data_IF_307075578225
#
_entry.id   IF_307075578225
#
_cell.length_a   1.000
_cell.length_b   1.000
_cell.length_c   1.000
_cell.angle_alpha   90.00
_cell.angle_beta   90.00
_cell.angle_gamma   90.00
#
_symmetry.space_group_name_H-M   'P 1'
#
loop_
_entity.id
_entity.type
_entity.pdbx_description
1 polymer ?
#
# COMPACT_ATOMS: atom_id res chain seq x y z
N UNK A 1 -2.04 16.29 9.71
CA UNK A 1 -0.69 16.07 8.89
C UNK A 1 -0.24 17.95 9.61
N UNK A 2 1.07 17.87 10.39
CA UNK A 2 1.45 18.92 10.73
C UNK A 2 2.98 19.95 9.81
N UNK A 3 2.78 20.98 9.87
CA UNK A 3 4.05 21.19 8.94
C UNK A 3 4.41 20.88 7.43
N UNK A 4 3.33 20.83 6.22
CA UNK A 4 3.58 19.91 5.25
C UNK A 4 4.52 21.15 4.39
N UNK A 5 5.29 20.48 3.63
CA UNK A 5 5.96 21.49 2.10
C UNK A 5 5.59 21.12 1.41
N UNK A 6 5.12 22.01 0.32
CA UNK A 6 4.49 21.93 -0.70
C UNK A 6 5.78 22.33 -1.38
N UNK A 7 5.72 21.53 -2.66
CA UNK A 7 6.90 21.78 -3.88
C UNK A 7 5.77 21.95 -5.55
N UNK A 8 5.86 22.28 -6.02
CA UNK A 8 5.74 22.59 -7.66
C UNK A 8 6.70 21.82 -8.47
N UNK A 9 6.30 21.43 -9.47
CA UNK A 9 6.74 21.28 -10.90
C UNK A 9 5.81 21.31 -11.60
N UNK A 10 6.21 21.36 -12.99
CA UNK A 10 5.51 21.37 -14.27
C UNK A 10 4.31 20.85 -14.44
N UNK A 11 4.09 19.79 -14.02
CA UNK A 11 2.98 18.94 -13.87
C UNK A 11 2.31 18.47 -12.61
N UNK A 12 3.22 18.80 -11.81
CA UNK A 12 2.86 18.01 -10.46
C UNK A 12 3.14 18.67 -9.43
N UNK A 13 2.42 18.54 -8.53
CA UNK A 13 2.94 19.05 -7.10
C UNK A 13 2.95 17.86 -6.11
N UNK A 14 4.17 17.92 -5.20
CA UNK A 14 4.33 17.19 -3.88
C UNK A 14 4.23 17.36 -2.87
N UNK A 15 3.46 17.36 -1.98
CA UNK A 15 3.45 17.24 -0.61
C UNK A 15 4.34 16.45 0.36
N UNK A 16 5.04 17.06 1.08
CA UNK A 16 5.81 16.18 1.86
C UNK A 16 5.44 16.81 3.79
N UNK A 17 5.32 15.58 4.22
CA UNK A 17 4.48 16.07 5.38
C UNK A 17 5.44 14.92 6.42
N UNK A 18 6.25 15.73 7.18
CA UNK A 18 7.25 14.64 8.18
C UNK A 18 6.57 14.38 9.19
N UNK A 19 5.26 14.87 9.42
CA UNK A 19 4.94 14.96 10.83
C UNK A 19 3.61 14.36 10.36
N UNK A 20 3.42 13.03 10.00
CA UNK A 20 2.12 12.88 9.69
C UNK A 20 1.39 12.13 10.81
N UNK A 21 0.35 11.76 11.11
CA UNK A 21 -0.49 10.80 12.21
C UNK A 21 -1.66 10.18 11.24
N UNK A 22 -1.78 8.85 11.17
CA UNK A 22 -3.03 8.67 10.33
C UNK A 22 -3.42 7.62 12.03
N UNK A 23 -5.11 8.50 12.05
CA UNK A 23 -6.20 7.86 13.26
C UNK A 23 -6.91 7.21 12.95
N UNK A 24 -7.19 5.79 13.16
CA UNK A 24 -7.96 4.79 13.00
C UNK A 24 -8.83 4.99 14.31
N UNK A 25 -10.08 4.29 13.99
CA UNK A 25 -11.07 4.25 15.52
C UNK A 25 -11.76 2.62 15.33
N UNK A 26 -11.33 2.12 16.36
CA UNK A 26 -11.64 0.58 16.24
C UNK A 26 -13.26 0.51 16.74
N UNK A 27 -14.07 -0.56 16.17
CA UNK A 27 -15.46 -0.86 16.80
C UNK A 27 -15.51 -1.48 18.31
N UNK A 28 -16.43 -1.84 18.55
CA UNK A 28 -16.75 -3.56 19.42
C UNK A 28 -15.88 -4.27 19.07
N UNK A 29 -15.31 -5.04 20.16
CA UNK A 29 -15.73 -5.61 21.08
C UNK A 29 -14.56 -4.02 22.57
N UNK A 30 -13.30 -4.07 21.66
CA UNK A 30 -12.67 -2.94 22.13
C UNK A 30 -12.34 -1.56 21.43
N UNK A 31 -13.19 -0.71 21.88
CA UNK A 31 -13.16 1.00 20.59
C UNK A 31 -11.96 1.35 21.47
N UNK A 32 -10.54 0.83 20.34
CA UNK A 32 -9.49 0.91 20.45
C UNK A 32 -9.21 2.66 19.26
N UNK A 33 -8.11 3.27 19.85
CA UNK A 33 -7.93 4.54 18.76
C UNK A 33 -6.89 4.05 18.62
N UNK A 34 -6.16 4.07 17.45
CA UNK A 34 -4.61 3.91 16.83
C UNK A 34 -4.50 4.86 15.97
N UNK A 35 -2.85 5.44 16.54
CA UNK A 35 -2.29 6.91 16.04
C UNK A 35 -1.19 6.05 15.83
N UNK A 36 -1.17 6.29 14.50
CA UNK A 36 -0.23 5.52 13.61
C UNK A 36 0.93 7.47 12.76
N UNK A 37 2.02 7.19 13.49
CA UNK A 37 3.20 8.53 12.85
C UNK A 37 4.31 8.28 12.41
N UNK A 38 4.39 9.08 11.19
CA UNK A 38 5.06 8.70 10.35
C UNK A 38 5.55 9.88 9.07
N UNK A 39 6.11 9.83 7.60
CA UNK A 39 6.18 10.59 6.86
C UNK A 39 5.02 10.48 5.80
N UNK A 40 4.63 11.23 5.42
CA UNK A 40 3.46 11.44 4.37
C UNK A 40 4.00 11.90 3.29
N UNK A 41 4.17 11.05 1.99
CA UNK A 41 4.27 12.27 0.40
C UNK A 41 3.78 11.83 -0.47
N UNK A 42 2.51 12.95 -0.88
CA UNK A 42 1.74 12.92 -1.76
C UNK A 42 2.41 13.75 -3.07
N UNK A 43 2.11 12.54 -4.28
CA UNK A 43 2.06 13.43 -5.40
C UNK A 43 1.07 13.66 -6.44
N UNK A 44 0.37 14.84 -6.37
CA UNK A 44 -0.84 15.85 -7.21
C UNK A 44 -0.19 15.92 -8.74
N UNK A 45 -1.39 15.25 -9.18
CA UNK A 45 -1.79 15.73 -10.79
C UNK A 45 -1.73 17.67 -10.85
N UNK A 46 -1.24 17.77 -11.20
CA UNK A 46 -1.31 19.18 -12.02
C UNK A 46 -2.59 19.90 -13.13
N UNK A 47 -3.74 18.66 -12.99
CA UNK A 47 -4.95 19.19 -13.61
C UNK A 47 -5.74 20.25 -12.68
N UNK A 48 -7.51 20.32 -13.15
CA UNK A 48 -8.34 20.85 -12.37
C UNK A 48 -9.00 19.89 -11.28
N UNK A 49 -8.68 18.67 -11.77
CA UNK A 49 -9.19 17.75 -10.46
C UNK A 49 -7.84 17.46 -9.47
N UNK A 50 -6.49 17.58 -9.45
CA UNK A 50 -6.02 17.66 -8.48
C UNK A 50 -5.63 16.55 -8.33
N UNK A 51 -5.79 15.40 -8.67
CA UNK A 51 -5.65 13.61 -8.08
C UNK A 51 -4.38 13.22 -8.06
N UNK A 52 -4.97 12.34 -6.56
CA UNK A 52 -3.53 12.00 -5.83
C UNK A 52 -2.82 11.01 -7.36
N UNK A 53 -1.61 11.23 -7.46
CA UNK A 53 -1.37 10.45 -8.57
C UNK A 53 0.17 9.37 -7.96
N UNK A 54 0.26 9.62 -6.20
CA UNK A 54 1.65 9.26 -5.72
C UNK A 54 1.00 9.31 -3.91
N UNK A 55 1.37 7.83 -3.57
CA UNK A 55 0.69 8.20 -1.89
C UNK A 55 1.44 7.10 -1.39
N UNK A 56 2.47 7.86 -0.39
CA UNK A 56 3.63 7.30 0.20
C UNK A 56 3.37 7.33 1.95
N UNK A 57 3.67 6.49 2.59
CA UNK A 57 3.53 6.76 3.83
C UNK A 57 4.72 5.46 4.54
N UNK A 58 5.63 6.31 5.38
CA UNK A 58 6.62 5.54 6.10
C UNK A 58 6.31 6.00 7.58
N UNK A 59 5.50 4.49 8.32
CA UNK A 59 5.37 4.54 9.56
C UNK A 59 6.45 4.26 10.32
N UNK A 60 6.77 5.20 11.38
CA UNK A 60 8.20 5.66 12.40
C UNK A 60 7.38 4.73 13.62
N UNK A 61 6.38 5.23 14.07
CA UNK A 61 5.85 4.85 15.49
C UNK A 61 4.38 4.87 15.79
N UNK A 62 3.65 3.72 16.29
CA UNK A 62 2.18 4.05 16.55
C UNK A 62 1.69 4.17 17.72
N UNK A 63 0.95 4.35 18.46
CA UNK A 63 0.11 4.34 19.95
C UNK A 63 -1.49 3.87 19.84
N UNK A 64 -1.92 2.76 20.63
CA UNK A 64 -3.09 2.33 20.68
C UNK A 64 -3.41 2.58 21.85
N UNK A 65 -4.69 3.61 22.06
CA UNK A 65 -5.40 4.45 23.33
C UNK A 65 -6.70 3.53 23.58
N UNK A 66 -6.75 3.27 24.67
CA UNK A 66 -8.05 2.60 25.31
C UNK A 66 -9.03 3.51 26.36
N UNK A 67 -10.06 3.74 25.48
CA UNK A 67 -11.05 4.61 26.34
C UNK A 67 -10.70 4.20 27.75
N UNK A 68 -11.03 4.92 29.12
CA UNK A 68 -10.68 4.33 30.31
C UNK A 68 -12.41 4.20 31.18
N UNK A 69 -13.40 4.12 30.82
CA UNK A 69 -14.28 3.52 31.11
C UNK A 69 -14.66 2.04 30.47
N UNK A 70 -13.78 2.04 29.76
CA UNK A 70 -13.51 0.21 29.00
C UNK A 70 -12.93 -0.34 30.29
N UNK A 71 -11.98 0.08 30.70
CA UNK A 71 -10.58 -0.19 31.76
C UNK A 71 -11.92 -0.08 33.01
N UNK A 72 -12.27 0.45 33.60
CA UNK A 72 -12.93 1.12 34.63
C UNK A 72 -14.16 -0.04 34.45
N UNK A 73 -14.48 -0.29 33.44
CA UNK A 73 -15.65 -1.52 33.31
C UNK A 73 -15.02 -3.28 33.79
N UNK A 74 -14.16 -3.53 33.76
CA UNK A 74 -13.41 -4.58 33.63
C UNK A 74 -13.22 -4.76 35.24
N UNK A 75 -13.53 -6.11 35.66
CA UNK A 75 -13.27 -6.42 37.04
C UNK A 75 -12.34 -7.60 36.75
N UNK A 76 -12.67 -8.68 35.81
CA UNK A 76 -11.89 -9.86 35.11
C UNK A 76 -10.34 -9.09 34.88
N UNK A 77 -9.81 -10.15 35.95
CA UNK A 77 -7.90 -9.82 35.53
C UNK A 77 -7.78 -10.51 34.11
N UNK A 78 -8.10 -11.51 33.75
CA UNK A 78 -8.09 -12.19 32.59
C UNK A 78 -8.54 -11.27 30.82
N UNK A 79 -9.33 -10.37 31.15
CA UNK A 79 -10.12 -9.69 30.11
C UNK A 79 -8.73 -8.14 30.03
N UNK A 80 -8.23 -7.89 31.29
CA UNK A 80 -7.23 -6.50 31.17
C UNK A 80 -6.03 -7.43 30.75
N UNK A 81 -5.30 -8.18 30.54
CA UNK A 81 -4.32 -8.71 30.23
C UNK A 81 -4.59 -8.80 28.56
N UNK A 82 -5.63 -9.09 28.20
CA UNK A 82 -5.91 -8.68 26.42
C UNK A 82 -5.92 -7.71 26.55
N UNK A 83 -6.48 -6.82 26.87
CA UNK A 83 -5.83 -5.20 26.62
C UNK A 83 -4.87 -4.24 26.48
N UNK A 84 -3.94 -5.12 27.47
CA UNK A 84 -3.05 -4.68 27.45
C UNK A 84 -2.22 -5.50 26.04
N UNK A 85 -2.49 -6.18 25.32
CA UNK A 85 -2.16 -6.64 23.94
C UNK A 85 -2.30 -5.84 22.67
N UNK A 86 -1.57 -5.36 21.95
CA UNK A 86 -1.30 -4.22 21.00
C UNK A 86 -1.93 -5.25 19.84
N UNK A 87 -3.48 -4.51 19.43
CA UNK A 87 -4.50 -5.31 18.25
C UNK A 87 -3.65 -5.08 16.70
N UNK A 88 -2.88 -4.26 16.87
CA UNK A 88 -1.92 -3.94 15.16
C UNK A 88 -0.74 -4.01 15.19
N UNK A 89 -0.05 -3.78 14.10
CA UNK A 89 1.39 -4.39 14.08
C UNK A 89 2.21 -2.89 13.20
N UNK A 90 2.49 -2.55 13.24
CA UNK A 90 2.95 -1.09 12.87
C UNK A 90 1.90 0.11 12.88
N UNK A 91 1.10 0.19 13.76
CA UNK A 91 -0.10 0.68 13.80
C UNK A 91 -1.06 0.52 12.30
N UNK A 92 -0.86 -0.47 11.92
CA UNK A 92 -1.73 -1.39 11.07
C UNK A 92 -2.39 -2.81 11.26
N UNK A 93 -3.96 -2.79 10.74
CA UNK A 93 -4.30 -4.49 11.65
C UNK A 93 -3.46 -5.48 10.59
N UNK A 94 -3.63 -6.86 10.93
CA UNK A 94 -3.02 -7.83 10.30
C UNK A 94 -4.18 -8.37 9.31
N UNK A 95 -5.20 -8.13 9.24
CA UNK A 95 -6.27 -7.84 8.23
C UNK A 95 -5.58 -6.70 6.81
N UNK A 96 -5.19 -5.93 7.14
CA UNK A 96 -4.76 -4.62 6.00
C UNK A 96 -3.58 -5.06 5.75
N UNK A 97 -2.62 -5.90 6.82
CA UNK A 97 -1.24 -6.84 6.77
C UNK A 97 -1.76 -7.55 4.96
N UNK A 98 -2.16 -8.85 5.71
CA UNK A 98 -2.27 -9.72 4.95
C UNK A 98 -3.15 -9.42 3.55
N UNK A 99 -4.26 -8.04 3.10
CA UNK A 99 -4.56 -7.57 1.91
C UNK A 99 -3.47 -7.54 0.93
N UNK A 100 -2.94 -6.41 2.13
CA UNK A 100 -1.36 -5.60 1.17
C UNK A 100 -0.53 -6.66 0.37
N UNK A 101 -0.04 -8.09 1.18
CA UNK A 101 0.92 -8.94 0.99
C UNK A 101 -0.03 -9.96 -0.34
N UNK A 102 -1.27 -9.85 -0.10
CA UNK A 102 -2.04 -10.56 -1.61
C UNK A 102 -1.90 -9.91 -2.93
N UNK A 103 -2.30 -8.39 -2.62
CA UNK A 103 -2.24 -7.83 -3.68
C UNK A 103 -0.15 -7.52 -4.15
N UNK A 104 0.52 -7.48 -3.71
CA UNK A 104 1.96 -7.43 -4.21
C UNK A 104 1.51 -9.55 -4.78
N UNK A 105 1.51 -10.42 -4.45
CA UNK A 105 1.08 -11.19 -5.40
C UNK A 105 0.24 -11.25 -6.84
N UNK A 106 -0.95 -10.73 -6.42
CA UNK A 106 -1.77 -10.53 -7.44
C UNK A 106 -1.44 -9.43 -8.43
N UNK A 107 -0.87 -8.38 -8.29
CA UNK A 107 -0.92 -6.78 -8.92
C UNK A 107 0.23 -8.26 -10.31
N UNK A 108 1.26 -8.61 -10.06
CA UNK A 108 1.78 -9.09 -11.34
C UNK A 108 1.43 -10.35 -12.20
N UNK A 109 0.42 -10.74 -10.80
CA UNK A 109 -0.85 -11.93 -11.74
C UNK A 109 -1.77 -11.60 -12.80
N UNK A 110 -1.64 -9.91 -12.86
CA UNK A 110 -3.06 -9.30 -13.86
C UNK A 110 -2.53 -9.49 -15.40
N UNK A 111 -1.32 -9.66 -15.65
CA UNK A 111 -0.82 -9.94 -16.33
C UNK A 111 -1.11 -11.19 -17.16
N UNK A 112 -0.85 -12.51 -16.10
CA UNK A 112 -0.88 -13.58 -16.51
C UNK A 112 -2.78 -13.87 -16.90
N UNK A 113 -3.38 -13.34 -15.68
CA UNK A 113 -4.66 -13.42 -15.61
C UNK A 113 -5.39 -12.93 -17.44
N UNK A 114 -4.95 -11.61 -17.58
CA UNK A 114 -5.18 -11.36 -18.72
C UNK A 114 -4.84 -11.98 -20.06
N UNK A 115 -3.58 -12.73 -20.26
CA UNK A 115 -3.55 -13.68 -21.29
C UNK A 115 -4.14 -15.44 -20.82
N UNK A 116 -4.39 -15.41 -19.68
CA UNK A 116 -5.62 -16.52 -19.56
C UNK A 116 -6.82 -16.25 -20.84
N UNK A 117 -7.37 -14.94 -19.90
CA UNK A 117 -8.51 -14.75 -20.87
C UNK A 117 -8.49 -14.01 -22.33
N UNK A 118 -7.54 -13.62 -22.58
CA UNK A 118 -7.38 -13.91 -24.12
C UNK A 118 -7.18 -14.82 -25.51
N UNK A 119 -6.66 -16.09 -24.67
CA UNK A 119 -5.88 -17.05 -25.69
C UNK A 119 -6.71 -18.35 -24.95
N UNK A 120 -7.13 -18.65 -24.03
CA UNK A 120 -7.55 -19.65 -23.31
C UNK A 120 -6.46 -20.52 -22.42
N UNK A 121 -5.38 -20.29 -22.81
CA UNK A 121 -3.93 -20.70 -22.12
C UNK A 121 -4.26 -21.20 -20.58
N UNK A 122 -3.95 -22.10 -20.19
CA UNK A 122 -3.61 -22.94 -18.80
C UNK A 122 -3.09 -22.12 -18.21
N UNK A 123 -3.05 -21.19 -16.56
CA UNK A 123 -2.22 -20.83 -15.85
C UNK A 123 -0.64 -21.03 -15.70
N UNK A 124 -0.61 -22.30 -16.08
CA UNK A 124 1.06 -22.56 -16.08
C UNK A 124 1.35 -22.12 -17.18
N UNK A 125 0.54 -22.19 -18.71
CA UNK A 125 1.32 -22.17 -20.03
C UNK A 125 1.44 -20.44 -19.47
N UNK A 126 0.57 -19.64 -19.11
CA UNK A 126 0.36 -17.75 -19.35
C UNK A 126 1.84 -17.70 -18.27
N UNK A 127 2.26 -18.30 -17.26
CA UNK A 127 3.47 -17.65 -16.58
C UNK A 127 4.40 -18.72 -17.17
N UNK A 128 4.80 -19.69 -17.78
CA UNK A 128 5.91 -20.01 -18.60
C UNK A 128 6.12 -19.07 -19.67
N UNK A 129 5.53 -18.95 -20.71
CA UNK A 129 5.26 -18.17 -21.52
C UNK A 129 5.34 -16.68 -21.29
N UNK A 130 4.65 -15.84 -20.31
CA UNK A 130 5.92 -14.82 -19.66
C UNK A 130 6.54 -14.82 -19.16
N UNK A 131 7.22 -15.23 -18.39
CA UNK A 131 8.55 -15.60 -17.89
C UNK A 131 9.29 -15.93 -19.04
N UNK A 132 9.50 -16.65 -19.80
CA UNK A 132 10.09 -16.56 -21.32
C UNK A 132 10.29 -15.31 -21.93
N UNK A 133 9.19 -15.06 -21.91
CA UNK A 133 9.33 -13.17 -22.50
C UNK A 133 9.76 -12.14 -22.06
N UNK A 134 9.80 -12.40 -20.92
CA UNK A 134 10.98 -11.38 -19.72
C UNK A 134 12.12 -11.46 -19.77
N UNK A 135 12.41 -13.04 -19.64
CA UNK A 135 13.93 -13.21 -19.80
C UNK A 135 14.52 -12.86 -20.66
N UNK A 136 13.59 -13.37 -22.19
CA UNK A 136 14.36 -12.73 -23.62
C UNK A 136 14.43 -11.26 -23.54
N UNK A 137 13.63 -10.59 -23.03
CA UNK A 137 13.59 -8.82 -22.90
C UNK A 137 14.87 -8.35 -22.16
N UNK A 138 15.02 -8.95 -20.95
CA UNK A 138 16.49 -8.87 -20.36
C UNK A 138 17.82 -9.08 -20.89
N UNK A 139 17.87 -10.50 -21.42
CA UNK A 139 19.15 -11.05 -22.14
C UNK A 139 19.30 -10.38 -23.47
N UNK A 140 18.20 -9.70 -24.34
CA UNK A 140 17.97 -8.82 -25.43
C UNK A 140 19.52 -7.76 -25.20
N UNK A 141 20.58 -7.71 -26.09
CA UNK A 141 21.31 -7.23 -26.89
C UNK A 141 20.69 -5.70 -26.86
N UNK A 142 21.83 -4.43 -26.32
CA UNK A 142 21.07 -3.33 -26.00
C UNK A 142 20.78 -2.92 -27.67
N UNK A 143 21.33 -3.25 -28.60
CA UNK A 143 21.35 -2.75 -30.07
C UNK A 143 19.87 -3.20 -31.03
N UNK A 144 19.05 -4.30 -30.06
CA UNK A 144 17.59 -5.05 -30.55
C UNK A 144 16.53 -4.00 -29.76
N UNK A 145 17.08 -3.49 -28.84
CA UNK A 145 15.81 -2.85 -28.27
C UNK A 145 15.36 -1.50 -28.78
N UNK A 146 16.04 -1.31 -29.74
CA UNK A 146 15.98 0.58 -30.22
C UNK A 146 14.73 -0.34 -31.43
N UNK A 147 14.76 -0.71 -32.06
CA UNK A 147 13.82 -1.73 -33.68
C UNK A 147 12.67 -1.92 -32.99
N UNK A 148 12.60 -2.43 -32.19
CA UNK A 148 10.53 -2.46 -31.23
C UNK A 148 9.80 -1.00 -31.33
N UNK A 149 10.86 0.15 -31.22
CA UNK A 149 10.11 1.16 -31.38
C UNK A 149 9.29 1.89 -32.52
N UNK A 150 10.16 1.55 -33.51
CA UNK A 150 10.08 2.00 -34.72
C UNK A 150 9.53 2.11 -35.84
N UNK A 151 8.46 0.42 -35.57
CA UNK A 151 7.46 -0.21 -36.54
C UNK A 151 5.64 0.35 -36.71
N UNK A 152 5.77 1.31 -35.06
CA UNK A 152 4.35 1.75 -35.41
C UNK A 152 4.17 3.17 -35.50
N UNK A 153 4.73 3.47 -36.84
CA UNK A 153 4.32 5.14 -37.24
C UNK A 153 4.18 4.67 -39.21
#
# INVERSE_FOLDING_TARGET
MKHPKESFHNTSITLDCDQCTMVTHHGKPFFTKVCTEGRLILEFTFDDLMRIKSWHFAVRSHRELIPRNVMLSQQDPGMLDQLSKNITRQGITNSTLNYLRLCVILEPMQELMSRHKAYALSPRDCLKTTLFQKWQRMVAPPEAKTSATRTSG
#
